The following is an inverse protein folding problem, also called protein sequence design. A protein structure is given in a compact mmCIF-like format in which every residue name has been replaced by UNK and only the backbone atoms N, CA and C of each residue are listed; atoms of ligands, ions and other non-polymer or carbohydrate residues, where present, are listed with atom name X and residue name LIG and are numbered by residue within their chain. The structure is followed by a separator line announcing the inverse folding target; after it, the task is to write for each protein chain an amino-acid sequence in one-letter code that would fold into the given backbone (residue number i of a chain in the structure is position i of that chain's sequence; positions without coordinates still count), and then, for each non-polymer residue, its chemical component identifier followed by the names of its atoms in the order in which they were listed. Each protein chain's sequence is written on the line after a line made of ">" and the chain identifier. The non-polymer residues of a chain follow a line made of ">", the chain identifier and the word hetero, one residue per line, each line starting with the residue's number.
data_IF_689652721707
#
_entry.id   IF_689652721707
#
_cell.length_a   1.000
_cell.length_b   1.000
_cell.length_c   1.000
_cell.angle_alpha   90.00
_cell.angle_beta   90.00
_cell.angle_gamma   90.00
#
_symmetry.space_group_name_H-M   'P 1'
#
loop_
_entity.id
_entity.type
_entity.pdbx_description
1 polymer ?
#
# COMPACT_ATOMS: atom_id res chain seq x y z
N UNK A 1 2.63 40.78 -31.98
CA UNK A 1 4.06 40.05 -31.60
C UNK A 1 3.86 39.75 -30.14
N UNK A 2 4.50 38.19 -30.58
CA UNK A 2 4.43 37.82 -28.89
C UNK A 2 5.43 38.57 -27.98
N UNK A 3 5.08 39.25 -26.79
CA UNK A 3 6.19 39.42 -26.13
C UNK A 3 6.97 38.83 -25.33
N UNK A 4 7.11 37.31 -25.56
CA UNK A 4 8.36 36.05 -25.06
C UNK A 4 8.59 35.23 -25.74
N UNK A 5 8.59 35.83 -27.67
CA UNK A 5 8.70 34.95 -28.70
C UNK A 5 7.67 33.83 -29.00
N UNK A 6 8.54 32.96 -30.11
CA UNK A 6 7.64 31.81 -30.46
C UNK A 6 7.94 30.44 -30.23
N UNK A 7 7.43 29.18 -29.80
CA UNK A 7 7.68 28.15 -30.02
C UNK A 7 7.97 28.13 -31.14
N UNK A 8 9.29 26.84 -31.15
CA UNK A 8 10.05 27.32 -32.57
C UNK A 8 9.14 25.41 -33.35
N UNK A 9 9.28 24.81 -34.36
CA UNK A 9 8.26 23.88 -34.81
C UNK A 9 8.76 22.87 -34.08
N UNK A 10 9.11 22.43 -32.69
CA UNK A 10 8.80 21.05 -31.99
C UNK A 10 7.90 21.48 -30.78
N UNK A 11 7.64 22.67 -30.71
CA UNK A 11 7.20 23.17 -29.36
C UNK A 11 8.01 23.24 -28.25
N UNK A 12 9.34 23.30 -28.56
CA UNK A 12 9.86 23.29 -27.39
C UNK A 12 10.50 24.81 -27.05
N UNK A 13 10.50 25.21 -25.56
CA UNK A 13 11.18 26.09 -25.67
C UNK A 13 12.77 26.87 -25.60
N UNK A 14 13.26 26.18 -26.29
CA UNK A 14 14.22 26.77 -27.08
C UNK A 14 14.47 28.09 -27.59
N UNK A 15 12.94 28.06 -28.41
CA UNK A 15 12.75 29.66 -29.73
C UNK A 15 11.96 30.39 -28.31
N UNK A 16 11.87 30.41 -27.04
CA UNK A 16 11.29 31.18 -25.81
C UNK A 16 12.47 32.04 -25.44
N UNK A 17 11.99 33.52 -24.92
CA UNK A 17 12.86 34.48 -24.92
C UNK A 17 13.21 33.93 -22.81
N UNK A 18 14.00 34.22 -22.58
CA UNK A 18 14.25 33.82 -21.25
C UNK A 18 13.37 34.23 -20.20
N UNK A 19 13.37 33.35 -18.82
CA UNK A 19 11.99 32.93 -17.99
C UNK A 19 10.60 33.30 -18.92
N UNK A 20 10.68 31.93 -20.19
CA UNK A 20 9.44 31.90 -20.68
C UNK A 20 9.26 30.47 -21.05
N UNK A 21 8.32 29.81 -21.36
CA UNK A 21 8.19 28.59 -21.92
C UNK A 21 6.78 28.30 -23.18
N UNK A 22 7.23 26.99 -23.92
CA UNK A 22 6.43 26.88 -25.14
C UNK A 22 5.23 25.73 -24.45
N UNK A 23 4.18 26.55 -24.70
CA UNK A 23 2.81 25.40 -23.76
C UNK A 23 2.96 24.13 -24.71
N UNK A 24 2.17 22.91 -23.79
CA UNK A 24 1.96 22.09 -25.00
C UNK A 24 0.86 21.32 -25.74
N UNK A 25 0.62 21.18 -26.86
CA UNK A 25 -0.07 21.08 -28.02
C UNK A 25 -1.59 20.77 -27.85
N UNK A 26 -2.32 21.24 -26.77
CA UNK A 26 -3.23 20.50 -26.51
C UNK A 26 -4.69 21.51 -26.39
N UNK A 27 -3.61 22.96 -26.30
CA UNK A 27 -4.45 24.40 -26.57
C UNK A 27 -3.68 24.73 -28.10
N UNK A 28 -5.09 25.14 -28.39
CA UNK A 28 -5.45 25.41 -29.75
C UNK A 28 -4.19 26.68 -30.42
N UNK A 29 -3.23 26.37 -31.04
CA UNK A 29 -2.90 27.02 -32.61
C UNK A 29 -1.38 28.04 -31.73
N UNK A 30 -1.52 28.12 -30.35
CA UNK A 30 -1.05 29.04 -29.68
C UNK A 30 0.48 28.69 -29.50
N UNK A 31 1.88 29.23 -31.00
CA UNK A 31 3.12 28.95 -30.47
C UNK A 31 3.45 30.40 -30.05
N UNK A 32 3.10 30.67 -29.48
CA UNK A 32 3.50 32.30 -28.39
C UNK A 32 3.78 31.30 -27.22
N UNK A 33 5.47 31.89 -27.08
CA UNK A 33 5.91 31.71 -25.66
C UNK A 33 5.05 32.45 -24.56
N UNK A 34 4.75 31.54 -22.97
CA UNK A 34 4.05 32.21 -21.97
C UNK A 34 5.08 32.10 -20.83
N UNK A 35 5.36 33.13 -20.01
CA UNK A 35 6.25 33.42 -18.69
C UNK A 35 6.29 32.36 -17.83
N UNK A 36 7.15 31.86 -17.52
CA UNK A 36 7.71 30.96 -16.38
C UNK A 36 6.73 31.48 -15.46
N UNK A 37 5.52 30.45 -14.59
CA UNK A 37 5.39 30.75 -13.62
C UNK A 37 4.94 29.41 -12.72
N UNK A 38 4.35 29.85 -11.71
CA UNK A 38 4.18 28.54 -10.52
C UNK A 38 3.13 27.65 -10.79
N UNK A 39 2.32 28.10 -11.60
CA UNK A 39 1.12 27.34 -12.23
C UNK A 39 1.45 26.94 -13.48
N UNK A 40 2.21 26.48 -13.93
CA UNK A 40 2.72 25.68 -15.11
C UNK A 40 2.27 24.39 -14.75
N UNK A 41 2.10 23.51 -16.06
CA UNK A 41 1.95 22.09 -15.86
C UNK A 41 3.16 21.25 -15.64
N UNK A 42 3.33 20.18 -14.62
CA UNK A 42 4.19 19.53 -14.80
C UNK A 42 4.87 18.71 -15.32
N UNK A 43 6.10 18.90 -16.02
CA UNK A 43 6.95 17.90 -17.19
C UNK A 43 7.35 19.00 -18.45
N UNK A 44 6.89 20.31 -18.05
CA UNK A 44 7.04 21.57 -18.90
C UNK A 44 8.63 22.11 -18.56
N UNK A 45 9.46 22.43 -19.58
CA UNK A 45 10.40 23.27 -19.71
C UNK A 45 10.44 24.68 -19.71
N UNK A 46 10.97 25.45 -18.82
CA UNK A 46 11.12 26.64 -18.67
C UNK A 46 12.87 27.32 -19.48
N UNK A 47 12.77 28.24 -20.50
CA UNK A 47 14.28 28.80 -21.38
C UNK A 47 14.84 29.43 -19.79
N UNK A 48 15.85 29.04 -19.48
CA UNK A 48 16.42 30.05 -19.05
C UNK A 48 18.24 30.28 -19.13
N UNK A 49 17.86 31.41 -20.17
CA UNK A 49 19.16 31.47 -20.82
C UNK A 49 19.51 30.41 -21.50
N UNK A 50 18.78 30.48 -22.82
CA UNK A 50 19.28 29.23 -24.09
C UNK A 50 19.74 27.80 -22.70
N UNK A 51 19.49 27.49 -21.35
CA UNK A 51 19.72 26.25 -20.31
C UNK A 51 17.75 25.95 -20.47
N UNK A 52 17.35 24.80 -20.64
CA UNK A 52 16.12 24.23 -20.29
C UNK A 52 16.00 23.58 -18.92
N UNK A 53 15.23 24.44 -18.09
CA UNK A 53 14.97 24.18 -16.72
C UNK A 53 13.34 23.21 -16.77
N UNK A 54 13.59 21.89 -16.36
CA UNK A 54 12.15 21.20 -16.59
C UNK A 54 11.22 21.47 -14.87
N UNK A 55 10.23 21.68 -15.27
CA UNK A 55 9.42 22.16 -13.63
C UNK A 55 9.67 23.50 -12.93
N UNK A 56 10.63 24.33 -13.78
CA UNK A 56 11.11 25.62 -12.85
C UNK A 56 9.99 26.87 -13.54
N UNK A 57 9.14 27.57 -12.33
CA UNK A 57 8.74 28.39 -12.15
C UNK A 57 9.48 29.82 -12.52
N UNK A 58 10.66 30.09 -12.29
CA UNK A 58 11.63 31.41 -12.19
C UNK A 58 12.89 31.38 -12.39
N UNK A 59 13.52 32.02 -13.54
CA UNK A 59 15.32 31.71 -13.75
C UNK A 59 15.80 32.81 -13.15
N UNK A 60 16.75 32.11 -12.77
CA UNK A 60 18.22 33.29 -12.15
C UNK A 60 19.41 33.06 -13.18
N UNK A 61 19.25 33.92 -14.17
CA UNK A 61 20.67 33.78 -15.10
C UNK A 61 20.13 32.34 -16.05
N UNK A 62 21.12 31.23 -15.86
CA UNK A 62 21.03 29.81 -16.55
C UNK A 62 20.97 28.94 -15.47
N UNK A 63 20.05 29.50 -14.24
CA UNK A 63 19.69 28.43 -13.74
C UNK A 63 18.42 28.44 -12.79
N UNK A 64 17.69 27.37 -12.46
CA UNK A 64 16.26 27.49 -11.74
C UNK A 64 16.10 28.39 -10.77
N UNK A 65 15.11 29.33 -10.42
CA UNK A 65 15.66 30.13 -8.84
C UNK A 65 13.98 29.66 -8.21
N UNK A 66 13.05 29.39 -8.63
CA UNK A 66 12.04 28.89 -8.52
C UNK A 66 11.23 27.72 -8.81
N UNK A 67 10.78 26.82 -8.09
CA UNK A 67 9.74 25.48 -8.93
C UNK A 67 8.75 25.65 -8.66
N UNK A 68 7.59 25.11 -10.05
CA UNK A 68 6.16 24.86 -9.61
C UNK A 68 5.55 24.66 -8.75
N UNK A 69 4.27 24.44 -8.59
CA UNK A 69 3.71 24.33 -7.63
C UNK A 69 3.83 21.97 -7.72
N UNK A 70 4.15 22.22 -5.95
CA UNK A 70 4.46 20.92 -5.75
C UNK A 70 6.06 19.95 -6.24
N UNK A 71 6.76 20.71 -6.80
CA UNK A 71 8.05 20.75 -6.84
C UNK A 71 8.87 21.66 -6.01
N UNK A 72 10.01 21.26 -5.61
CA UNK A 72 11.21 22.35 -4.61
C UNK A 72 12.42 22.09 -5.11
N UNK A 73 13.21 23.33 -5.38
CA UNK A 73 14.35 23.37 -5.54
C UNK A 73 15.37 22.11 -4.69
N UNK A 74 15.92 21.99 -5.19
CA UNK A 74 17.33 20.97 -5.04
C UNK A 74 18.58 20.94 -5.96
N UNK A 75 19.60 21.87 -5.55
CA UNK A 75 21.13 21.81 -6.71
C UNK A 75 20.81 22.02 -7.72
N UNK A 76 19.89 23.16 -7.91
CA UNK A 76 19.40 23.97 -9.44
C UNK A 76 18.24 23.11 -9.97
N UNK A 77 17.80 22.21 -9.60
CA UNK A 77 17.14 21.14 -10.32
C UNK A 77 15.58 21.28 -9.68
N UNK A 78 14.35 21.55 -10.26
CA UNK A 78 12.87 21.10 -9.37
C UNK A 78 12.95 19.60 -9.46
N UNK A 79 12.83 19.29 -7.93
CA UNK A 79 12.96 18.09 -7.47
C UNK A 79 11.17 18.02 -7.35
N UNK A 80 10.64 16.86 -7.46
CA UNK A 80 9.12 16.20 -6.78
C UNK A 80 8.97 16.42 -5.43
N UNK A 81 8.36 17.15 -4.56
CA UNK A 81 8.42 17.34 -3.38
C UNK A 81 7.70 16.27 -2.68
N UNK A 82 8.27 15.51 -1.94
CA UNK A 82 7.91 14.15 -1.37
C UNK A 82 7.32 14.87 -0.72
N UNK A 83 6.32 13.72 0.05
CA UNK A 83 4.98 14.28 0.89
C UNK A 83 3.75 15.29 0.46
N UNK A 84 3.95 15.65 -0.75
CA UNK A 84 3.20 16.67 -1.42
C UNK A 84 2.12 15.68 -2.28
N UNK A 85 0.67 15.56 -2.32
CA UNK A 85 -0.45 15.14 -2.71
C UNK A 85 -1.00 15.50 -4.34
N UNK A 86 -0.57 16.81 -4.53
CA UNK A 86 -1.05 17.52 -5.23
C UNK A 86 -0.49 17.14 -7.09
N UNK A 87 0.76 15.91 -6.98
CA UNK A 87 0.71 15.79 -8.68
C UNK A 87 0.75 14.05 -8.35
N UNK A 88 1.09 13.75 -7.60
CA UNK A 88 0.27 11.57 -7.71
C UNK A 88 0.02 11.44 -6.32
N UNK A 89 -0.18 10.25 -6.43
CA UNK A 89 -0.89 9.35 -4.95
C UNK A 89 0.82 8.58 -4.90
N UNK A 90 1.80 8.70 -5.45
CA UNK A 90 3.08 7.81 -5.12
C UNK A 90 4.21 8.33 -4.79
N UNK A 91 3.75 10.02 -4.74
CA UNK A 91 5.02 10.61 -3.85
C UNK A 91 5.03 10.53 -2.46
N UNK A 92 4.40 10.24 -1.77
CA UNK A 92 4.14 9.63 -0.28
C UNK A 92 5.38 9.01 0.31
N UNK A 93 5.78 9.33 1.33
CA UNK A 93 6.49 7.67 1.54
C UNK A 93 6.35 6.63 2.24
N UNK A 94 7.02 5.99 2.64
CA UNK A 94 6.94 4.87 3.34
C UNK A 94 5.37 4.43 4.40
N UNK A 95 4.66 3.65 4.65
CA UNK A 95 2.90 3.63 5.25
C UNK A 95 2.25 4.93 5.35
N UNK A 96 2.62 5.98 4.11
CA UNK A 96 1.71 7.14 3.78
C UNK A 96 0.86 6.91 2.50
N UNK A 97 -0.71 7.66 2.32
CA UNK A 97 -1.32 7.95 1.31
C UNK A 97 -1.54 9.34 1.06
N UNK A 98 -2.01 9.62 -0.43
CA UNK A 98 -2.69 10.75 -0.24
C UNK A 98 -4.44 10.36 -0.61
N UNK A 99 -5.12 11.32 0.54
CA UNK A 99 -6.36 10.98 0.46
C UNK A 99 -7.44 11.82 -0.75
N UNK A 100 -7.90 10.96 -1.65
CA UNK A 100 -8.68 11.36 -2.84
C UNK A 100 -9.29 12.87 -2.93
N UNK A 101 -9.59 13.48 -1.60
CA UNK A 101 -10.19 14.41 -1.47
C UNK A 101 -9.83 15.67 -0.34
N UNK A 102 -9.17 16.56 -1.47
CA UNK A 102 -8.29 17.79 -0.49
C UNK A 102 -7.33 17.69 0.22
N UNK A 103 -6.75 16.64 0.12
CA UNK A 103 -5.17 16.75 1.36
C UNK A 103 -4.34 17.32 0.68
N UNK A 104 -3.36 18.10 0.65
CA UNK A 104 -2.00 18.40 -0.03
C UNK A 104 -0.52 18.03 0.41
N UNK A 105 -1.59 17.16 1.65
CA UNK A 105 -0.25 16.36 2.35
C UNK A 105 -0.70 15.17 2.28
N UNK A 106 0.48 14.09 2.56
CA UNK A 106 0.32 12.65 3.33
C UNK A 106 -0.36 12.26 4.27
N UNK A 107 -0.80 11.05 4.48
CA UNK A 107 -1.98 10.77 5.79
C UNK A 107 -0.83 9.51 5.95
N UNK A 108 -0.68 9.58 7.01
CA UNK A 108 -0.59 7.72 7.57
C UNK A 108 -1.78 7.19 7.29
N UNK A 109 -1.20 5.89 6.57
CA UNK A 109 -2.28 4.61 5.52
C UNK A 109 -2.90 4.20 7.38
N UNK A 110 -2.78 4.63 8.51
CA UNK A 110 -3.29 3.99 9.48
C UNK A 110 -4.99 4.46 9.46
N UNK A 111 -5.10 5.70 8.68
CA UNK A 111 -6.43 6.41 8.53
C UNK A 111 -6.95 6.02 7.06
N UNK A 112 -6.49 5.07 6.36
CA UNK A 112 -6.84 4.66 5.05
C UNK A 112 -8.08 4.37 5.02
N UNK A 113 -9.08 4.40 3.81
CA UNK A 113 -10.54 4.29 3.79
C UNK A 113 -10.00 2.68 2.64
N UNK A 114 -11.19 1.93 2.35
CA UNK A 114 -11.26 1.23 1.80
C UNK A 114 -10.90 1.07 0.10
N UNK A 115 -11.29 2.55 -0.51
CA UNK A 115 -10.56 3.13 -1.55
C UNK A 115 -9.46 3.66 -2.30
N UNK A 116 -8.86 3.83 -0.97
CA UNK A 116 -7.21 4.36 -1.19
C UNK A 116 -6.32 3.37 -0.72
N UNK A 117 -5.23 3.80 -1.50
CA UNK A 117 -3.78 3.09 -1.85
C UNK A 117 -3.25 3.47 -0.98
N UNK A 118 -2.34 2.71 -0.40
CA UNK A 118 -0.92 3.28 0.93
C UNK A 118 0.07 2.99 -0.09
N UNK A 119 0.85 3.77 0.03
CA UNK A 119 2.38 3.80 -0.49
C UNK A 119 3.40 2.84 0.68
N UNK A 120 3.20 1.74 0.14
CA UNK A 120 4.00 0.55 0.48
C UNK A 120 5.65 0.50 0.18
N UNK A 121 6.43 1.04 0.38
CA UNK A 121 7.65 1.53 -0.30
C UNK A 121 7.95 1.48 -1.61
N UNK A 122 7.45 1.96 -2.71
CA UNK A 122 7.05 1.95 -4.44
C UNK A 122 6.00 1.57 -4.25
N UNK A 123 5.03 0.28 -4.02
CA UNK A 123 4.02 -0.25 -4.30
C UNK A 123 2.78 0.20 -3.47
N UNK A 124 1.51 0.75 -4.32
CA UNK A 124 0.16 1.36 -3.87
C UNK A 124 -0.71 -0.23 -4.02
N UNK A 125 -0.57 -0.08 -2.41
CA UNK A 125 -1.63 -1.15 -2.06
C UNK A 125 -2.67 -0.84 -1.91
N UNK A 126 -4.54 -1.03 -2.14
CA UNK A 126 -5.48 -0.27 -1.65
C UNK A 126 -5.83 -1.20 -0.34
N UNK A 127 -6.13 -0.30 0.52
CA UNK A 127 -6.88 -0.91 1.94
C UNK A 127 -5.90 -1.00 3.33
N UNK A 128 -4.08 -0.77 2.73
CA UNK A 128 -3.26 -1.16 3.68
C UNK A 128 -3.09 -0.46 4.54
N UNK A 129 -3.25 -0.85 5.91
CA UNK A 129 -3.18 0.02 7.07
C UNK A 129 -1.73 0.23 7.37
N UNK A 130 -0.94 -0.55 7.28
CA UNK A 130 0.47 -0.73 7.44
C UNK A 130 1.56 -1.89 6.74
N UNK A 131 2.56 -1.05 6.19
CA UNK A 131 3.16 -2.00 5.56
C UNK A 131 4.49 -2.56 5.69
N UNK A 132 5.07 -3.43 5.73
CA UNK A 132 6.39 -3.98 5.78
C UNK A 132 6.88 -4.32 4.24
N UNK A 133 7.75 -3.23 4.31
CA UNK A 133 8.67 -3.00 2.89
C UNK A 133 7.42 -2.47 1.61
N UNK A 134 7.18 -3.60 0.57
CA UNK A 134 6.67 -3.72 -0.76
C UNK A 134 5.26 -4.36 -0.34
N UNK A 135 4.97 -4.97 0.82
CA UNK A 135 3.85 -5.65 1.04
C UNK A 135 2.74 -5.16 2.34
N UNK A 136 2.20 -5.42 2.10
CA UNK A 136 0.97 -5.02 2.78
C UNK A 136 0.83 -6.14 4.35
N UNK A 137 0.53 -5.72 5.64
CA UNK A 137 1.01 -6.12 7.11
C UNK A 137 -0.09 -6.83 7.65
N UNK A 138 -1.18 -5.12 7.26
CA UNK A 138 -2.28 -5.11 8.19
C UNK A 138 -3.23 -4.36 7.18
N UNK A 139 -4.84 -5.13 6.63
CA UNK A 139 -5.80 -4.85 6.26
C UNK A 139 -6.67 -3.72 6.76
N UNK A 140 -7.56 -3.23 6.37
CA UNK A 140 -8.92 -2.47 7.02
C UNK A 140 -9.58 -3.88 7.38
N UNK A 141 -10.65 -3.63 8.35
CA UNK A 141 -11.50 -4.98 8.51
C UNK A 141 -12.04 -5.69 7.41
N UNK A 142 -12.64 -4.92 6.71
CA UNK A 142 -13.38 -5.48 5.35
C UNK A 142 -12.76 -6.08 4.68
N UNK A 143 -11.32 -6.10 4.72
CA UNK A 143 -10.32 -6.88 3.40
C UNK A 143 -9.51 -7.84 4.23
N UNK A 144 -9.45 -8.77 3.49
CA UNK A 144 -8.40 -9.80 4.06
C UNK A 144 -6.80 -10.08 3.43
N UNK A 145 -5.51 -9.87 4.30
CA UNK A 145 -4.42 -9.78 3.91
C UNK A 145 -4.33 -11.37 3.11
N UNK A 146 -3.59 -11.35 2.07
CA UNK A 146 -3.32 -12.45 0.54
C UNK A 146 -2.19 -12.30 0.61
N UNK A 147 -0.88 -12.58 0.82
CA UNK A 147 0.27 -12.32 0.19
C UNK A 147 0.57 -11.46 -0.25
N UNK A 148 0.26 -10.74 1.12
CA UNK A 148 1.13 -9.38 1.32
C UNK A 148 0.24 -8.35 0.16
N UNK A 149 -1.04 -8.73 -0.01
CA UNK A 149 -2.19 -7.57 -0.46
C UNK A 149 -3.83 -7.51 0.09
N UNK A 150 -4.15 -6.58 0.58
CA UNK A 150 -6.12 -6.62 0.61
C UNK A 150 -6.41 -7.23 -0.60
N UNK A 151 -7.23 -7.90 -0.18
CA UNK A 151 -8.67 -9.09 -0.99
C UNK A 151 -10.18 -8.57 -0.36
N UNK A 152 -10.79 -8.45 -1.21
CA UNK A 152 -12.26 -8.73 -1.08
C UNK A 152 -12.67 -10.40 -0.88
N UNK A 153 -11.87 -11.17 -1.38
CA UNK A 153 -11.95 -12.62 -1.27
C UNK A 153 -10.18 -13.44 -1.55
N UNK A 154 -10.25 -14.67 -1.02
CA UNK A 154 -9.18 -15.63 -1.17
C UNK A 154 -9.70 -16.24 -2.64
N UNK A 155 -8.65 -16.39 -3.71
CA UNK A 155 -8.78 -17.22 -4.79
C UNK A 155 -9.17 -18.74 -3.97
N UNK A 156 -9.59 -19.54 -5.20
CA UNK A 156 -9.88 -21.36 -4.57
C UNK A 156 -8.66 -21.50 -4.57
N UNK A 157 -7.70 -22.15 -3.37
CA UNK A 157 -6.61 -22.43 -3.40
C UNK A 157 -6.54 -24.17 -3.69
N UNK A 158 -6.13 -25.17 -4.71
CA UNK A 158 -6.07 -26.67 -4.86
C UNK A 158 -5.10 -26.80 -3.87
N UNK A 159 -5.35 -27.33 -2.69
CA UNK A 159 -4.51 -27.83 -1.66
C UNK A 159 -4.06 -29.41 -2.08
N UNK A 160 -4.15 -30.16 -3.26
CA UNK A 160 -3.66 -31.16 -3.63
C UNK A 160 -1.93 -30.96 -3.58
N UNK A 161 -1.64 -29.70 -4.31
CA UNK A 161 -0.20 -30.23 -4.47
C UNK A 161 0.80 -28.94 -3.97
N UNK A 162 0.12 -28.24 -2.88
CA UNK A 162 1.21 -27.01 -2.40
C UNK A 162 1.78 -27.73 -1.71
N UNK A 163 3.09 -27.84 -1.98
CA UNK A 163 4.31 -28.39 -0.95
C UNK A 163 4.38 -26.94 0.36
N UNK A 164 3.83 -27.22 1.32
CA UNK A 164 3.94 -27.04 2.90
C UNK A 164 4.13 -25.93 3.51
N UNK A 165 3.91 -24.92 2.27
CA UNK A 165 3.79 -23.11 2.71
C UNK A 165 2.33 -22.86 1.72
N UNK A 166 1.67 -22.74 2.39
CA UNK A 166 0.38 -21.91 2.27
C UNK A 166 0.71 -20.24 2.20
N UNK A 167 0.14 -19.57 1.29
CA UNK A 167 0.07 -17.94 1.20
C UNK A 167 -0.04 -17.60 2.72
N UNK A 168 0.46 -16.35 2.78
CA UNK A 168 0.17 -15.52 4.17
C UNK A 168 -0.81 -15.47 4.33
N UNK A 169 -1.56 -15.88 5.40
CA UNK A 169 -3.30 -15.82 5.74
C UNK A 169 -4.36 -17.04 5.36
N UNK A 170 -3.48 -17.97 4.63
CA UNK A 170 -4.68 -18.53 4.34
C UNK A 170 -3.66 -20.50 4.95
N UNK A 171 -4.75 -21.14 5.27
CA UNK A 171 -4.56 -22.65 5.48
C UNK A 171 -5.07 -23.75 5.12
N UNK A 172 -4.77 -24.60 4.72
CA UNK A 172 -5.14 -25.54 3.70
C UNK A 172 -5.81 -26.86 5.02
N UNK A 173 -7.03 -26.88 4.42
CA UNK A 173 -7.81 -27.87 5.49
C UNK A 173 -8.01 -29.02 5.13
N UNK A 174 -7.53 -29.85 5.75
CA UNK A 174 -7.29 -31.40 4.65
C UNK A 174 -8.85 -32.02 5.02
N UNK A 175 -9.75 -32.34 3.82
CA UNK A 175 -10.81 -32.92 4.15
C UNK A 175 -10.36 -34.56 5.16
N UNK A 176 -11.48 -33.98 6.60
CA UNK A 176 -12.04 -35.45 7.49
C UNK A 176 -10.77 -35.81 8.20
N UNK A 177 -10.33 -35.41 9.17
CA UNK A 177 -10.71 -36.16 10.53
C UNK A 177 -10.30 -35.03 11.79
N UNK A 178 -11.23 -35.12 12.30
CA UNK A 178 -12.04 -34.45 13.30
C UNK A 178 -10.92 -33.15 14.29
N UNK A 179 -12.29 -32.33 15.14
CA UNK A 179 -11.71 -31.13 16.00
C UNK A 179 -11.97 -29.68 15.10
N UNK A 180 -13.03 -29.37 15.76
CA UNK A 180 -13.34 -27.49 15.73
C UNK A 180 -12.42 -26.96 16.51
N UNK A 181 -11.68 -26.18 16.10
CA UNK A 181 -10.68 -25.28 17.03
C UNK A 181 -10.87 -23.71 16.73
N UNK A 182 -11.32 -23.01 17.50
CA UNK A 182 -12.39 -21.86 17.22
C UNK A 182 -10.98 -20.86 18.05
N UNK A 183 -10.12 -20.39 17.27
CA UNK A 183 -8.60 -19.48 17.71
C UNK A 183 -9.52 -17.94 18.01
N UNK A 184 -9.53 -17.64 19.26
CA UNK A 184 -10.64 -15.97 19.30
C UNK A 184 -9.08 -15.58 20.06
N UNK A 185 -8.39 -14.52 19.56
CA UNK A 185 -7.47 -13.69 19.63
C UNK A 185 -7.99 -12.59 20.59
N UNK A 186 -8.21 -12.37 22.28
CA UNK A 186 -8.26 -11.54 22.92
C UNK A 186 -6.92 -10.86 23.58
N UNK A 187 -6.83 -9.78 23.06
CA UNK A 187 -5.58 -9.20 23.83
C UNK A 187 -6.02 -8.91 25.61
N UNK A 188 -5.41 -9.30 26.15
CA UNK A 188 -3.95 -9.80 26.35
C UNK A 188 -3.74 -11.49 26.23
N UNK A 189 -4.99 -12.56 25.94
CA UNK A 189 -5.12 -13.82 26.60
C UNK A 189 -5.31 -14.91 25.19
N UNK A 190 -4.85 -15.28 24.68
CA UNK A 190 -5.19 -16.15 23.49
C UNK A 190 -6.47 -17.52 24.61
N UNK A 191 -7.55 -17.27 23.84
CA UNK A 191 -7.74 -18.31 24.39
C UNK A 191 -8.42 -19.31 23.42
N UNK A 192 -8.11 -20.55 23.51
CA UNK A 192 -8.26 -21.65 22.59
C UNK A 192 -9.65 -22.24 23.18
N UNK A 193 -10.67 -22.27 22.66
CA UNK A 193 -12.06 -23.26 22.81
C UNK A 193 -11.86 -24.70 21.70
N UNK A 194 -11.81 -25.58 22.20
CA UNK A 194 -12.14 -26.88 21.31
C UNK A 194 -13.61 -27.54 21.68
N UNK A 195 -13.86 -28.11 20.35
CA UNK A 195 -14.88 -28.88 20.79
C UNK A 195 -14.66 -30.41 19.94
N UNK A 196 -14.69 -31.37 20.63
CA UNK A 196 -13.90 -32.31 20.73
C UNK A 196 -15.55 -33.88 20.25
N UNK A 197 -15.91 -34.23 19.22
CA UNK A 197 -16.37 -35.58 19.37
C UNK A 197 -15.47 -36.69 19.50
N UNK A 198 -15.22 -37.84 20.49
CA UNK A 198 -14.29 -38.49 20.58
C UNK A 198 -14.92 -39.71 21.46
N UNK A 199 -14.26 -40.53 20.96
CA UNK A 199 -14.63 -41.89 21.87
C UNK A 199 -13.19 -41.89 22.58
N UNK A 200 -12.94 -42.47 24.04
CA UNK A 200 -12.14 -42.43 25.26
C UNK A 200 -10.63 -42.12 24.70
N UNK A 201 -10.44 -43.57 23.90
CA UNK A 201 -9.04 -44.09 23.53
C UNK A 201 -8.99 -42.81 22.36
N UNK A 202 -9.37 -42.46 21.27
CA UNK A 202 -9.11 -41.12 20.52
C UNK A 202 -9.14 -39.79 20.99
N UNK A 203 -9.29 -39.64 22.44
CA UNK A 203 -8.83 -38.08 23.16
C UNK A 203 -7.98 -37.76 23.17
N UNK A 204 -6.85 -38.36 23.43
CA UNK A 204 -5.35 -38.35 23.72
C UNK A 204 -4.59 -38.32 22.12
N UNK A 205 -4.66 -38.91 21.59
CA UNK A 205 -4.83 -38.41 19.78
C UNK A 205 -4.72 -37.34 19.51
N UNK A 206 -6.41 -36.65 19.77
CA UNK A 206 -6.91 -35.34 19.49
C UNK A 206 -6.08 -34.61 20.47
N UNK A 207 -6.05 -34.29 21.41
CA UNK A 207 -5.41 -33.70 22.34
C UNK A 207 -3.61 -33.72 21.75
N UNK A 208 -2.90 -34.48 21.68
CA UNK A 208 -1.68 -34.70 21.06
C UNK A 208 -1.62 -33.96 19.70
N UNK A 209 -2.39 -34.12 19.24
CA UNK A 209 -2.21 -33.78 17.17
C UNK A 209 -2.48 -32.02 17.83
N UNK A 210 -3.95 -31.43 18.59
CA UNK A 210 -3.93 -30.28 18.85
C UNK A 210 -3.13 -29.83 19.24
N UNK A 211 -2.53 -30.24 20.49
CA UNK A 211 -0.94 -29.93 21.18
C UNK A 211 -0.04 -29.40 19.69
N UNK A 212 0.16 -30.47 18.85
CA UNK A 212 1.12 -30.22 17.93
C UNK A 212 1.03 -28.83 16.94
N UNK A 213 0.02 -29.05 16.92
CA UNK A 213 -0.79 -28.13 15.78
C UNK A 213 -0.92 -26.51 16.38
N UNK A 214 -1.32 -26.13 17.66
CA UNK A 214 -0.78 -25.36 18.49
C UNK A 214 0.64 -24.72 18.84
N UNK A 215 1.33 -25.41 18.98
CA UNK A 215 2.94 -25.31 18.97
C UNK A 215 3.70 -25.30 17.50
N UNK A 216 2.78 -25.66 16.70
CA UNK A 216 3.49 -25.68 15.17
C UNK A 216 2.98 -24.09 15.01
N UNK A 217 1.79 -23.52 14.93
CA UNK A 217 1.23 -22.27 15.34
C UNK A 217 1.86 -21.29 16.10
N UNK A 218 2.13 -21.63 17.46
CA UNK A 218 3.31 -20.76 18.64
C UNK A 218 4.87 -20.52 17.44
N UNK A 219 5.16 -20.96 17.03
CA UNK A 219 6.62 -21.71 16.15
C UNK A 219 6.34 -20.74 14.78
N UNK A 220 5.04 -20.49 14.13
CA UNK A 220 5.22 -19.57 13.06
C UNK A 220 4.69 -18.10 13.47
N UNK A 221 4.27 -17.48 14.72
CA UNK A 221 3.73 -16.83 15.02
C UNK A 221 4.46 -16.16 16.33
N UNK A 222 5.40 -16.54 16.60
CA UNK A 222 6.24 -15.75 17.79
C UNK A 222 7.87 -15.59 17.79
N UNK A 223 7.92 -14.33 16.57
CA UNK A 223 8.90 -14.05 16.93
C UNK A 223 9.51 -13.20 18.04
N UNK A 224 8.70 -12.70 19.04
CA UNK A 224 9.33 -12.16 20.14
C UNK A 224 8.45 -12.15 21.32
N UNK A 225 9.27 -12.28 22.47
CA UNK A 225 9.30 -12.78 23.82
C UNK A 225 8.45 -12.16 24.67
N UNK A 226 7.01 -12.62 24.69
CA UNK A 226 6.20 -12.52 25.97
C UNK A 226 5.64 -13.75 26.25
N UNK A 227 5.88 -14.14 27.64
CA UNK A 227 5.31 -15.38 28.61
C UNK A 227 3.92 -15.43 28.44
N UNK A 228 3.32 -16.54 27.42
CA UNK A 228 1.89 -16.70 27.00
C UNK A 228 1.37 -18.06 28.82
N UNK A 229 0.43 -17.02 29.45
CA UNK A 229 -0.05 -18.82 30.13
C UNK A 229 -1.36 -19.14 29.72
N UNK A 230 -1.56 -20.20 29.29
CA UNK A 230 -2.42 -20.92 28.83
C UNK A 230 -3.49 -21.73 29.79
N UNK A 231 -4.83 -21.60 29.39
CA UNK A 231 -5.89 -21.97 30.64
C UNK A 231 -6.93 -22.61 29.31
N UNK A 232 -6.89 -24.41 29.69
CA UNK A 232 -7.89 -24.89 29.22
C UNK A 232 -8.72 -25.49 29.58
N UNK A 233 -10.07 -25.57 29.31
CA UNK A 233 -11.25 -26.21 29.56
C UNK A 233 -11.75 -26.86 28.53
N UNK A 234 -12.28 -28.26 28.84
CA UNK A 234 -13.02 -29.20 27.60
C UNK A 234 -14.25 -28.98 28.01
N UNK A 235 -15.23 -29.24 27.12
CA UNK A 235 -16.66 -28.82 27.53
C UNK A 235 -16.93 -29.78 26.51
N UNK A 236 -17.72 -31.14 27.06
CA UNK A 236 -18.44 -32.22 25.86
C UNK A 236 -19.53 -31.50 25.49
N UNK A 237 -20.28 -32.01 23.87
CA UNK A 237 -21.24 -31.85 24.14
C UNK A 237 -22.00 -33.42 23.00
N UNK A 238 -23.10 -33.98 23.97
CA UNK A 238 -23.64 -34.74 23.50
C UNK A 238 -24.72 -34.20 22.45
N UNK A 239 -24.75 -34.83 21.55
CA UNK A 239 -25.96 -34.35 20.82
C UNK A 239 -26.34 -35.93 19.79
N UNK A 240 -27.04 -36.27 20.07
CA UNK A 240 -27.69 -37.91 19.60
C UNK A 240 -28.58 -37.19 18.29
N UNK A 241 -28.14 -37.78 17.14
CA UNK A 241 -28.80 -37.89 15.94
C UNK A 241 -29.81 -38.96 15.49
N UNK A 242 -30.83 -38.88 15.89
CA UNK A 242 -32.22 -39.61 15.07
C UNK A 242 -32.37 -39.70 13.83
N UNK A 243 -32.33 -40.58 12.80
CA UNK A 243 -31.91 -40.90 11.74
C UNK A 243 -33.23 -40.51 10.82
N UNK A 244 -33.55 -40.09 9.76
CA UNK A 244 -34.66 -40.26 8.45
C UNK A 244 -33.60 -40.73 7.59
#
# INVERSE_FOLDING_TARGET
>A
MSMYGNCQHKMTSDGCLSNSYCPPKNEQEDTACRQCDVNMMPGIYCNCQDNLRLNCSQCNGIFCQACITGFVLQKDKCELQKGNCSLSQNTCPHNTFCQRQNTKSCQSCYNISILDKCNCAGTMIQGCLNCDQNKCLTCISSLILYNGNCVDSIPRIDCRNIGARCPTGTYCRQPEKYALAVLTLTRPAVRITYYASATESSQLDARNAVLKAVSDVIAACVTRTEHVRFQGTVKDQKRAFHAA
#
